data_IF_007911697292
#
_entry.id   IF_007911697292
#
_cell.length_a   1.000
_cell.length_b   1.000
_cell.length_c   1.000
_cell.angle_alpha   90.00
_cell.angle_beta   90.00
_cell.angle_gamma   90.00
#
_symmetry.space_group_name_H-M   'P 1'
#
loop_
_entity.id
_entity.type
_entity.pdbx_description
1 polymer ?
#
# COMPACT_ATOMS: atom_id res chain seq x y z
N UNK A 1 -11.34 12.58 -1.60
CA UNK A 1 -10.50 13.07 -0.31
C UNK A 1 -9.09 12.88 -0.66
N UNK A 2 -8.23 14.02 -1.02
CA UNK A 2 -6.75 13.81 -1.37
C UNK A 2 -6.05 13.55 -0.03
N UNK A 3 -5.80 12.33 0.77
CA UNK A 3 -4.88 12.07 1.61
C UNK A 3 -3.26 12.35 1.38
N UNK A 4 -2.66 12.64 1.49
CA UNK A 4 -1.32 13.15 1.60
C UNK A 4 -0.78 11.60 2.00
N UNK A 5 -0.01 11.21 1.37
CA UNK A 5 1.55 10.20 1.33
C UNK A 5 1.65 10.18 3.14
N UNK A 6 2.03 10.63 3.77
CA UNK A 6 2.37 11.47 5.07
C UNK A 6 1.20 11.16 6.04
N UNK A 7 0.36 11.64 5.27
CA UNK A 7 -0.84 11.25 6.53
C UNK A 7 -1.39 9.55 6.40
N UNK A 8 -1.54 9.18 5.31
CA UNK A 8 -1.81 7.86 4.96
C UNK A 8 -0.92 6.63 5.72
N UNK A 9 0.18 7.00 5.58
CA UNK A 9 1.11 6.28 6.49
C UNK A 9 1.33 6.62 7.79
N UNK A 10 1.33 7.97 8.56
CA UNK A 10 0.94 7.72 9.85
C UNK A 10 -0.63 6.81 10.87
N UNK A 11 -1.20 7.17 10.00
CA UNK A 11 -2.97 6.42 10.19
C UNK A 11 -2.33 5.07 9.69
N UNK A 12 -1.58 4.36 9.04
CA UNK A 12 -1.69 3.36 8.85
C UNK A 12 -0.85 2.25 10.12
N UNK A 13 0.34 3.56 10.60
CA UNK A 13 1.04 3.24 11.64
C UNK A 13 0.67 2.86 13.39
N UNK A 14 -0.45 3.84 13.41
CA UNK A 14 -1.52 4.17 14.47
C UNK A 14 -2.16 2.96 14.72
N UNK A 15 -2.66 1.67 13.83
CA UNK A 15 -3.52 0.77 13.47
C UNK A 15 -2.62 -0.69 13.08
N UNK A 16 -1.70 -0.72 13.78
CA UNK A 16 -0.53 -1.26 13.57
C UNK A 16 0.07 -1.89 11.90
N UNK A 17 0.05 -0.95 10.88
CA UNK A 17 0.09 -1.40 9.79
C UNK A 17 1.22 -0.32 8.94
N UNK A 18 2.22 -0.74 8.59
CA UNK A 18 3.21 0.17 7.26
C UNK A 18 3.05 -0.10 6.26
N UNK A 19 3.01 1.16 5.41
CA UNK A 19 2.77 1.43 4.07
C UNK A 19 4.50 1.82 3.58
N UNK A 20 4.65 1.25 2.41
CA UNK A 20 5.42 0.79 1.74
C UNK A 20 5.65 1.60 0.58
N UNK A 21 6.68 2.68 -0.01
CA UNK A 21 6.24 3.04 -1.62
C UNK A 21 7.41 2.50 -2.14
N UNK A 22 7.28 2.38 -3.43
CA UNK A 22 8.44 1.33 -4.27
C UNK A 22 7.56 1.51 -5.83
N UNK A 23 8.18 0.78 -6.48
CA UNK A 23 7.97 0.66 -8.16
C UNK A 23 6.87 -0.34 -8.41
N UNK A 24 5.90 -0.39 -9.44
CA UNK A 24 5.24 -1.18 -9.61
C UNK A 24 6.33 -2.61 -10.38
N UNK A 25 6.15 -3.82 -10.01
CA UNK A 25 7.33 -4.92 -10.46
C UNK A 25 6.80 -5.96 -10.88
N UNK A 26 6.84 -6.61 -12.14
CA UNK A 26 6.73 -8.01 -12.58
C UNK A 26 7.93 -8.80 -12.71
N UNK A 27 8.13 -9.31 -11.70
CA UNK A 27 9.36 -10.28 -11.16
C UNK A 27 10.32 -9.59 -11.18
N UNK A 28 11.44 -9.65 -12.19
CA UNK A 28 12.47 -8.57 -12.41
C UNK A 28 12.36 -7.35 -12.81
N UNK A 29 11.63 -6.75 -13.41
CA UNK A 29 11.01 -6.17 -14.32
C UNK A 29 10.13 -4.81 -14.00
N UNK A 30 10.88 -3.68 -13.96
CA UNK A 30 9.69 -2.40 -13.95
C UNK A 30 8.77 -2.10 -14.23
N UNK A 31 7.29 -1.84 -14.08
CA UNK A 31 6.71 -1.17 -15.05
C UNK A 31 7.20 0.39 -15.54
N UNK A 32 6.68 0.80 -16.86
CA UNK A 32 6.82 1.71 -17.19
C UNK A 32 5.49 2.21 -17.81
N UNK A 33 5.54 3.44 -18.69
CA UNK A 33 4.47 4.10 -18.43
C UNK A 33 4.71 4.49 -20.12
N UNK A 34 3.82 5.07 -21.20
CA UNK A 34 4.50 5.34 -22.41
C UNK A 34 5.59 5.92 -22.74
N UNK A 35 6.16 6.84 -21.72
CA UNK A 35 6.88 8.04 -21.51
C UNK A 35 8.58 7.11 -20.86
N UNK A 36 8.20 6.34 -20.53
CA UNK A 36 9.54 5.62 -19.94
C UNK A 36 9.45 5.91 -18.54
N UNK A 37 8.60 6.47 -17.13
CA UNK A 37 8.53 6.91 -16.23
C UNK A 37 7.93 5.58 -15.72
N UNK A 38 8.91 5.42 -14.32
CA UNK A 38 7.84 3.96 -13.33
C UNK A 38 7.06 4.26 -13.06
N UNK A 39 6.11 3.65 -13.04
CA UNK A 39 4.65 3.62 -12.47
C UNK A 39 5.53 2.93 -10.58
N UNK A 40 4.75 4.27 -10.00
CA UNK A 40 4.63 4.08 -8.56
C UNK A 40 3.57 3.56 -8.00
N UNK A 41 3.79 2.69 -6.55
CA UNK A 41 3.01 1.89 -5.84
C UNK A 41 3.00 1.52 -4.60
N UNK A 42 2.19 1.10 -3.62
CA UNK A 42 2.53 0.62 -2.25
C UNK A 42 1.99 -0.62 -2.07
N UNK A 43 2.61 -0.91 -0.83
CA UNK A 43 2.20 -2.52 0.10
C UNK A 43 1.70 -1.72 1.00
N UNK A 44 1.13 -2.59 1.87
CA UNK A 44 0.78 -2.35 3.16
C UNK A 44 1.51 -3.92 3.71
N UNK A 45 2.03 -3.61 4.71
CA UNK A 45 2.38 -4.62 6.01
C UNK A 45 1.69 -4.76 7.13
N UNK A 46 0.98 -5.61 7.59
CA UNK A 46 0.74 -6.01 9.17
C UNK A 46 1.86 -6.20 10.02
N UNK A 47 2.03 -5.22 10.44
CA UNK A 47 3.15 -5.65 11.98
C UNK A 47 2.85 -6.35 12.73
N UNK A 48 1.64 -7.13 13.44
CA UNK A 48 1.49 -8.14 13.83
C UNK A 48 1.61 -9.23 13.13
N UNK A 49 1.26 -10.13 12.29
CA UNK A 49 1.53 -11.15 11.63
C UNK A 49 2.62 -10.86 10.59
N UNK A 50 3.46 -9.94 10.45
CA UNK A 50 4.77 -9.58 9.25
C UNK A 50 4.42 -10.15 7.87
N UNK A 51 3.00 -9.95 7.60
CA UNK A 51 2.05 -10.58 5.89
C UNK A 51 2.48 -9.16 5.45
N UNK A 52 2.31 -8.59 3.83
CA UNK A 52 1.41 -8.40 3.36
C UNK A 52 0.24 -8.32 3.10
N UNK A 53 -0.74 -7.64 3.38
CA UNK A 53 -2.45 -7.87 3.13
C UNK A 53 -2.45 -8.29 1.69
N UNK A 54 -2.02 -7.65 0.57
CA UNK A 54 -1.97 -7.77 -0.80
C UNK A 54 -0.58 -8.33 -1.34
N UNK A 55 0.40 -9.00 -0.65
CA UNK A 55 1.36 -9.48 -1.25
C UNK A 55 1.26 -10.38 -2.38
N UNK A 56 1.14 -10.45 -3.93
CA UNK A 56 1.05 -11.28 -4.87
C UNK A 56 1.95 -12.32 -4.29
N UNK A 57 0.74 -13.59 -3.77
CA UNK A 57 1.51 -14.86 -3.34
C UNK A 57 2.34 -15.65 -4.70
N UNK A 58 2.67 -15.06 -5.23
CA UNK A 58 3.50 -15.93 -6.48
C UNK A 58 5.15 -14.74 -6.22
N UNK A 59 5.10 -14.00 -5.60
CA UNK A 59 6.39 -13.20 -5.06
C UNK A 59 6.73 -12.40 -6.90
N UNK A 60 5.81 -12.58 -7.97
CA UNK A 60 6.08 -11.73 -9.28
C UNK A 60 5.45 -10.34 -9.30
N UNK A 61 4.48 -10.25 -8.35
CA UNK A 61 4.16 -8.59 -8.42
C UNK A 61 4.02 -7.85 -6.56
N UNK A 62 4.60 -7.03 -6.86
CA UNK A 62 4.89 -6.02 -5.66
C UNK A 62 4.51 -4.77 -5.82
N UNK A 63 4.23 -3.39 -5.02
CA UNK A 63 3.33 -2.44 -5.27
C UNK A 63 2.71 -1.75 -5.78
N UNK A 64 1.23 -3.10 -6.12
CA UNK A 64 0.30 -2.72 -6.44
C UNK A 64 -0.74 -1.89 -6.50
N UNK A 65 -0.98 -1.54 -4.74
CA UNK A 65 -1.79 -0.48 -4.85
C UNK A 65 -1.61 0.93 -4.93
N UNK A 66 -2.27 1.48 -5.47
CA UNK A 66 -2.19 3.06 -5.75
C UNK A 66 -2.65 3.65 -4.07
N UNK A 67 -2.26 5.03 -3.99
CA UNK A 67 -2.43 5.51 -2.60
C UNK A 67 -4.20 5.20 -1.86
N UNK A 68 -5.22 5.47 -3.35
CA UNK A 68 -6.48 5.68 -2.60
C UNK A 68 -6.80 4.12 -2.69
N UNK A 69 -6.25 3.44 -2.64
CA UNK A 69 -6.95 1.80 -2.48
C UNK A 69 -6.10 1.86 -0.81
N UNK A 70 -4.98 2.32 -1.02
CA UNK A 70 -4.35 1.88 0.71
C UNK A 70 -5.06 3.12 1.33
N UNK A 71 -5.69 3.79 1.53
CA UNK A 71 -6.68 4.87 2.04
C UNK A 71 -8.05 3.75 1.81
N UNK A 72 -8.45 3.54 1.18
CA UNK A 72 -9.84 2.86 1.20
C UNK A 72 -9.83 1.53 2.49
N UNK A 73 -8.44 0.71 1.99
CA UNK A 73 -8.28 -0.32 3.17
C UNK A 73 -8.24 0.20 4.13
N UNK A 74 -6.95 1.19 4.44
CA UNK A 74 -7.11 1.79 5.95
C UNK A 74 -8.64 2.13 6.56
N UNK A 75 -9.22 2.90 5.71
CA UNK A 75 -10.05 3.40 6.42
C UNK A 75 -11.65 1.85 6.76
N UNK A 76 -11.27 0.83 6.27
CA UNK A 76 -12.09 -0.41 6.14
C UNK A 76 -11.86 -1.05 7.78
N UNK A 77 -10.30 -0.88 8.37
CA UNK A 77 -9.56 -1.46 9.16
C UNK A 77 -9.79 -0.29 10.42
N UNK A 78 -10.35 0.73 10.04
CA UNK A 78 -10.33 1.96 11.06
C UNK A 78 -11.95 1.92 11.61
N UNK A 79 -12.38 1.28 10.58
CA UNK A 79 -14.05 0.96 10.89
C UNK A 79 -14.46 0.20 11.11
N UNK A 80 -13.49 -1.51 11.25
CA UNK A 80 -14.20 -2.99 11.92
C UNK A 80 -13.59 -2.73 13.11
N UNK A 81 -12.46 -1.79 13.73
CA UNK A 81 -11.72 -1.51 15.30
C UNK A 81 -13.01 -0.27 15.77
N UNK A 82 -13.90 -0.10 15.28
CA UNK A 82 -14.69 1.37 15.82
C UNK A 82 -13.97 2.33 16.08
N UNK A 83 -12.79 2.99 15.29
CA UNK A 83 -12.11 4.06 15.13
C UNK A 83 -12.38 5.15 14.40
N UNK A 84 -12.33 6.56 14.89
CA UNK A 84 -12.40 7.38 13.66
C UNK A 84 -11.11 7.52 12.60
N UNK A 85 -11.26 7.49 11.59
CA UNK A 85 -11.00 7.66 10.11
C UNK A 85 -10.07 9.12 10.27
#
# INVERSE_FOLDING_TARGET
MNYSESTIRRRAYNIGYRVEKGFQHFGQFVYHDSCGNRFTGYMVKDLYTGFYEWGCYSENFDHLWNLDDVAEFLKGEYEARGLAW
#
